data_IF_904733859608
#
_entry.id   IF_904733859608
#
_cell.length_a   1.000
_cell.length_b   1.000
_cell.length_c   1.000
_cell.angle_alpha   90.00
_cell.angle_beta   90.00
_cell.angle_gamma   90.00
#
_symmetry.space_group_name_H-M   'P 1'
#
loop_
_entity.id
_entity.type
_entity.pdbx_description
1 polymer ?
#
# COMPACT_ATOMS: atom_id res chain seq x y z
N UNK A 1 37.99 -3.61 -49.79
CA UNK A 1 37.34 -4.39 -49.70
C UNK A 1 36.39 -3.66 -48.19
N UNK A 2 35.39 -3.56 -48.29
CA UNK A 2 34.50 -2.97 -49.09
C UNK A 2 33.89 -4.03 -48.27
N UNK A 3 32.37 -4.02 -47.09
CA UNK A 3 30.84 -2.92 -47.54
C UNK A 3 30.78 -2.70 -46.22
N UNK A 4 30.43 -1.20 -46.24
CA UNK A 4 28.72 -0.90 -45.68
C UNK A 4 27.52 -1.51 -45.99
N UNK A 5 26.69 -1.64 -45.08
CA UNK A 5 25.36 -1.66 -44.93
C UNK A 5 24.63 -0.64 -43.96
N UNK A 6 24.48 0.71 -44.50
CA UNK A 6 23.19 1.21 -43.75
C UNK A 6 21.95 0.39 -44.03
N UNK A 7 20.95 0.59 -43.77
CA UNK A 7 19.34 1.37 -43.67
C UNK A 7 18.52 1.24 -42.17
N UNK A 8 18.40 1.94 -42.09
CA UNK A 8 16.52 2.36 -42.29
C UNK A 8 15.87 1.58 -41.49
N UNK A 9 15.11 1.80 -40.69
CA UNK A 9 13.70 3.13 -40.70
C UNK A 9 12.92 3.00 -39.40
N UNK A 10 12.35 3.86 -38.45
CA UNK A 10 11.55 3.88 -37.64
C UNK A 10 10.10 3.87 -38.24
N UNK A 11 9.98 3.34 -36.92
CA UNK A 11 8.13 3.01 -37.00
C UNK A 11 7.87 3.95 -35.59
N UNK A 12 7.00 4.60 -35.10
CA UNK A 12 6.54 5.61 -34.59
C UNK A 12 5.43 4.89 -33.80
N UNK A 13 4.40 4.86 -32.55
CA UNK A 13 3.73 5.08 -31.89
C UNK A 13 3.61 5.13 -30.48
N UNK A 14 4.29 5.96 -29.61
CA UNK A 14 2.97 6.42 -29.26
C UNK A 14 1.81 5.89 -28.50
N UNK A 15 2.10 5.81 -27.51
CA UNK A 15 0.81 5.80 -26.34
C UNK A 15 2.26 5.26 -24.82
N UNK A 16 2.32 6.11 -24.51
CA UNK A 16 2.52 6.14 -23.18
C UNK A 16 1.98 7.45 -21.94
N UNK A 17 0.85 7.50 -22.32
CA UNK A 17 -0.32 8.05 -21.51
C UNK A 17 -0.40 7.77 -20.24
N UNK A 18 1.10 7.76 -19.86
CA UNK A 18 1.02 7.52 -17.78
C UNK A 18 0.02 8.78 -17.56
N UNK A 19 -0.97 8.27 -17.20
CA UNK A 19 -1.81 9.20 -15.74
C UNK A 19 -0.81 9.41 -14.92
N UNK A 20 -0.51 10.42 -14.59
CA UNK A 20 0.32 11.37 -14.01
C UNK A 20 -1.29 12.00 -13.36
N UNK A 21 -1.78 11.16 -12.54
CA UNK A 21 -2.35 11.62 -10.87
C UNK A 21 -1.47 11.90 -10.36
N UNK A 22 -1.89 13.51 -10.46
CA UNK A 22 -1.11 14.44 -9.58
C UNK A 22 -2.25 14.19 -8.21
N UNK A 23 -1.76 12.95 -7.81
CA UNK A 23 -2.82 13.09 -6.89
C UNK A 23 -1.92 14.37 -5.41
N UNK A 24 -2.83 15.46 -5.54
CA UNK A 24 -2.78 16.76 -4.63
C UNK A 24 -2.77 15.89 -3.32
N UNK A 25 -2.07 15.76 -2.80
CA UNK A 25 -1.96 15.45 -1.27
C UNK A 25 -2.21 17.01 -0.94
N UNK A 26 -2.83 17.47 -0.76
CA UNK A 26 -3.46 18.76 0.35
C UNK A 26 -2.56 18.63 1.51
N UNK A 27 -1.16 19.02 1.20
CA UNK A 27 -0.68 19.42 2.96
C UNK A 27 -1.21 20.05 4.11
N UNK A 28 -1.92 18.96 5.16
CA UNK A 28 -3.30 19.35 6.12
C UNK A 28 -2.20 20.80 7.31
N UNK A 29 -0.63 20.61 6.79
CA UNK A 29 0.04 21.38 8.07
C UNK A 29 0.28 22.37 7.71
N UNK A 30 -0.52 23.35 7.34
CA UNK A 30 -0.75 25.39 7.09
C UNK A 30 -1.75 25.67 8.28
N UNK A 31 -2.59 24.82 9.44
CA UNK A 31 -2.99 25.36 10.20
C UNK A 31 -1.59 26.25 11.35
N UNK A 32 -1.32 26.89 11.41
CA UNK A 32 -0.41 28.10 11.82
C UNK A 32 -1.57 27.89 12.82
N UNK A 33 -2.20 27.65 13.52
CA UNK A 33 -2.93 27.93 14.56
C UNK A 33 -2.27 29.39 15.57
N UNK A 34 -2.70 30.43 15.03
CA UNK A 34 -2.58 31.34 15.99
C UNK A 34 -3.08 31.19 17.54
N UNK A 35 -1.62 30.60 18.12
CA UNK A 35 -1.96 30.33 19.83
C UNK A 35 -2.48 31.54 20.14
N UNK A 36 -3.75 31.89 20.27
CA UNK A 36 -4.39 32.54 21.42
C UNK A 36 -3.69 31.56 22.77
N UNK A 37 -3.02 32.45 23.66
CA UNK A 37 -2.82 32.52 24.99
C UNK A 37 -3.62 32.40 25.42
N UNK A 38 -4.99 31.75 25.61
CA UNK A 38 -6.02 31.85 26.80
C UNK A 38 -5.25 32.46 28.02
N UNK A 39 -5.66 33.18 28.07
CA UNK A 39 -5.95 34.12 29.25
C UNK A 39 -5.98 33.03 30.01
N UNK A 40 -4.73 32.37 30.80
CA UNK A 40 -5.23 30.99 32.10
C UNK A 40 -5.72 31.72 33.03
N UNK A 41 -6.62 31.11 33.28
CA UNK A 41 -7.58 30.72 34.97
C UNK A 41 -6.56 31.31 35.90
N UNK A 42 -6.60 32.64 36.24
CA UNK A 42 -5.52 32.81 37.44
C UNK A 42 -5.79 32.29 38.57
N UNK A 43 -7.33 31.57 38.57
CA UNK A 43 -8.03 31.11 39.81
C UNK A 43 -7.17 30.40 40.39
N UNK A 44 -6.20 29.18 39.78
CA UNK A 44 -5.80 27.82 39.90
C UNK A 44 -4.57 27.54 40.65
N UNK A 45 -3.92 28.75 40.69
CA UNK A 45 -2.32 29.20 41.21
C UNK A 45 -2.58 30.04 42.73
N UNK A 46 -3.36 29.13 43.38
CA UNK A 46 -3.13 28.81 45.29
C UNK A 46 -1.39 28.86 45.20
N UNK A 47 -0.80 29.88 45.25
CA UNK A 47 0.91 29.25 45.28
C UNK A 47 0.72 29.73 47.53
N UNK A 48 0.39 28.30 47.86
CA UNK A 48 0.25 28.51 49.50
C UNK A 48 1.24 26.96 49.69
N UNK A 49 2.26 27.38 50.85
CA UNK A 49 3.11 26.39 51.49
C UNK A 49 1.67 25.62 52.20
N UNK A 50 1.90 24.26 52.32
CA UNK A 50 1.31 23.01 53.39
C UNK A 50 1.78 23.44 54.66
N UNK A 51 0.96 23.93 55.54
CA UNK A 51 1.07 23.93 56.95
C UNK A 51 1.21 22.60 57.55
N UNK A 52 2.86 22.07 58.47
CA UNK A 52 2.45 20.71 58.80
C UNK A 52 1.77 21.02 60.04
N UNK A 53 1.21 19.69 60.57
CA UNK A 53 0.00 19.69 61.23
C UNK A 53 0.74 19.25 62.48
N UNK A 54 0.48 19.44 63.81
CA UNK A 54 0.86 19.41 64.97
C UNK A 54 1.90 20.34 65.51
N UNK A 55 2.22 21.46 64.40
CA UNK A 55 2.87 22.70 64.91
C UNK A 55 2.98 23.31 66.17
N UNK A 56 3.33 23.94 66.87
CA UNK A 56 2.91 24.75 68.17
C UNK A 56 3.16 26.18 67.30
N UNK A 57 1.95 26.89 67.30
CA UNK A 57 2.01 28.27 66.63
C UNK A 57 2.44 29.27 67.35
N UNK A 58 2.80 29.00 68.93
CA UNK A 58 3.66 29.82 69.70
C UNK A 58 5.55 29.49 69.57
N UNK A 59 6.11 28.76 68.91
CA UNK A 59 7.34 28.29 69.11
C UNK A 59 7.98 29.09 69.23
N UNK A 60 8.08 29.94 68.05
CA UNK A 60 8.50 31.31 67.68
C UNK A 60 9.01 32.33 69.16
N UNK A 61 8.01 32.03 70.47
CA UNK A 61 8.25 33.02 71.50
C UNK A 61 9.54 32.61 72.00
N UNK A 62 9.75 31.34 72.15
CA UNK A 62 10.43 30.83 72.79
C UNK A 62 11.97 30.91 72.46
N UNK A 63 12.03 31.05 71.25
CA UNK A 63 13.47 30.90 70.05
C UNK A 63 14.24 32.38 70.08
N UNK A 64 15.83 31.88 70.47
CA UNK A 64 16.12 33.18 70.49
C UNK A 64 17.09 33.32 69.41
N UNK A 65 17.15 32.20 68.53
CA UNK A 65 17.84 32.52 67.14
C UNK A 65 17.00 32.19 65.96
N UNK A 66 17.49 32.36 64.89
CA UNK A 66 16.72 32.63 63.95
C UNK A 66 16.88 31.07 62.82
N UNK A 67 15.65 30.68 62.67
CA UNK A 67 15.92 29.04 61.88
C UNK A 67 16.43 29.32 60.83
N UNK A 68 16.56 30.22 60.42
CA UNK A 68 17.29 29.94 58.76
C UNK A 68 18.60 30.18 58.55
N UNK A 69 19.49 31.31 59.99
CA UNK A 69 20.67 31.70 59.89
C UNK A 69 21.07 31.61 61.15
N UNK A 70 20.52 31.34 61.68
CA UNK A 70 21.24 31.37 63.18
C UNK A 70 21.33 32.68 64.31
N UNK A 71 21.42 33.86 63.55
CA UNK A 71 21.17 34.68 64.10
C UNK A 71 20.31 35.03 65.24
N UNK A 72 20.80 35.87 66.55
CA UNK A 72 20.35 35.86 67.61
C UNK A 72 19.49 37.13 67.56
N UNK A 73 18.17 36.70 67.99
CA UNK A 73 16.93 37.74 67.58
C UNK A 73 16.20 38.09 68.87
N UNK A 74 15.76 38.99 68.93
CA UNK A 74 14.75 39.44 70.35
C UNK A 74 13.82 40.15 69.68
N UNK A 75 12.96 40.20 71.07
CA UNK A 75 11.68 41.68 71.36
C UNK A 75 12.82 43.24 71.38
N UNK A 76 12.17 43.72 69.95
CA UNK A 76 13.30 45.22 70.07
C UNK A 76 13.74 45.46 71.17
N UNK A 77 15.16 46.10 70.77
CA UNK A 77 15.81 47.11 71.52
C UNK A 77 16.97 46.11 72.00
N UNK A 78 17.22 45.05 72.07
CA UNK A 78 18.24 44.37 72.96
C UNK A 78 19.44 43.51 71.95
N UNK A 79 18.94 43.73 70.89
CA UNK A 79 20.08 42.35 70.11
C UNK A 79 20.24 42.89 68.36
N UNK A 80 20.88 42.02 67.71
CA UNK A 80 21.04 42.44 66.72
C UNK A 80 20.02 42.69 65.21
N UNK A 81 19.37 41.68 65.83
CA UNK A 81 18.08 41.61 64.88
C UNK A 81 16.71 41.57 65.45
N UNK A 82 15.72 41.84 64.76
CA UNK A 82 14.21 41.85 64.91
C UNK A 82 13.81 40.30 64.84
N UNK A 83 12.86 39.91 65.52
CA UNK A 83 12.25 38.85 65.98
C UNK A 83 10.77 38.84 65.21
N UNK A 84 10.77 37.87 63.96
CA UNK A 84 9.56 37.89 63.33
C UNK A 84 9.36 36.33 63.13
N UNK A 85 7.63 35.73 63.08
CA UNK A 85 7.31 34.63 63.29
C UNK A 85 6.94 34.20 61.44
N UNK A 86 7.21 32.98 61.20
CA UNK A 86 7.06 32.17 59.87
C UNK A 86 5.58 31.64 59.91
N UNK A 87 4.95 32.30 59.38
CA UNK A 87 3.32 32.10 59.19
C UNK A 87 3.34 30.46 58.99
N UNK A 88 4.27 29.86 58.24
CA UNK A 88 3.74 28.67 57.69
C UNK A 88 4.69 27.22 58.37
N UNK A 89 5.57 27.92 59.17
CA UNK A 89 6.00 26.40 60.32
C UNK A 89 6.34 27.46 61.10
N UNK A 90 5.51 28.48 61.83
CA UNK A 90 5.44 29.29 62.92
C UNK A 90 6.93 29.36 64.31
N UNK A 91 8.36 29.09 63.30
CA UNK A 91 9.61 29.45 63.80
C UNK A 91 9.88 30.88 64.02
N UNK A 92 10.76 31.22 65.13
CA UNK A 92 11.35 32.88 64.84
C UNK A 92 12.40 32.77 63.48
N UNK A 93 12.47 33.76 62.77
CA UNK A 93 13.26 33.79 61.64
C UNK A 93 13.74 35.79 61.69
N UNK A 94 14.48 36.20 60.92
CA UNK A 94 14.96 36.90 60.68
C UNK A 94 14.24 38.38 60.11
N UNK A 95 14.45 39.58 59.36
CA UNK A 95 13.96 40.17 58.38
C UNK A 95 14.29 40.03 57.13
N UNK A 96 16.05 39.51 56.87
CA UNK A 96 16.13 39.04 56.19
C UNK A 96 16.10 37.84 55.55
N UNK A 97 16.10 36.89 56.57
CA UNK A 97 15.37 35.32 56.07
C UNK A 97 13.49 34.78 56.08
N UNK A 98 13.16 36.34 56.18
CA UNK A 98 11.46 36.07 55.61
C UNK A 98 11.18 37.64 55.13
N UNK A 99 12.19 37.71 54.25
CA UNK A 99 11.69 38.96 53.24
C UNK A 99 10.39 39.10 52.14
N UNK A 100 9.25 38.19 52.10
CA UNK A 100 8.61 37.38 51.34
C UNK A 100 6.67 37.50 51.99
N UNK A 101 5.94 37.27 51.57
CA UNK A 101 4.88 37.22 52.04
C UNK A 101 3.83 36.49 51.02
N UNK A 102 2.92 35.94 51.61
CA UNK A 102 2.33 34.54 50.58
C UNK A 102 1.11 34.42 51.00
N UNK A 103 0.30 34.31 50.48
CA UNK A 103 -1.26 33.81 50.39
C UNK A 103 -1.08 32.20 51.77
N UNK A 104 -1.47 32.48 52.90
CA UNK A 104 -1.70 31.53 53.84
C UNK A 104 -2.94 31.21 53.32
N UNK A 105 -2.93 29.17 53.39
CA UNK A 105 -4.20 28.33 52.95
C UNK A 105 -5.14 27.91 53.85
N UNK A 106 -4.64 28.58 55.54
CA UNK A 106 -6.06 28.58 56.55
C UNK A 106 -6.85 30.26 56.56
N UNK A 107 -6.25 30.90 56.09
CA UNK A 107 -6.83 32.79 56.32
C UNK A 107 -6.96 33.29 55.09
N UNK A 108 -6.39 32.87 53.98
CA UNK A 108 -6.34 33.20 52.56
C UNK A 108 -5.62 34.88 52.48
N UNK A 109 -4.84 34.93 53.52
CA UNK A 109 -4.38 36.39 53.91
C UNK A 109 -2.81 36.66 53.64
N UNK A 110 -2.46 37.51 53.04
CA UNK A 110 -0.71 37.70 52.89
C UNK A 110 0.29 37.87 54.19
N UNK A 111 0.25 36.85 54.02
CA UNK A 111 0.92 36.49 55.65
C UNK A 111 2.89 36.31 55.41
N UNK A 112 3.88 36.78 56.33
CA UNK A 112 4.95 36.38 56.02
C UNK A 112 5.58 34.82 56.04
N UNK A 113 6.41 34.17 54.94
CA UNK A 113 6.94 33.13 54.98
C UNK A 113 8.66 33.37 55.14
N UNK A 114 9.33 32.09 55.72
CA UNK A 114 10.68 32.33 55.47
C UNK A 114 11.04 31.59 54.54
N UNK A 115 12.64 32.00 53.93
CA UNK A 115 13.02 31.59 52.61
C UNK A 115 13.14 29.73 53.15
N UNK A 116 13.12 29.26 53.99
CA UNK A 116 13.64 27.67 53.85
C UNK A 116 12.07 27.43 53.50
N UNK A 117 10.88 27.95 54.22
CA UNK A 117 9.75 26.82 53.76
C UNK A 117 9.20 27.55 52.10
N UNK A 118 9.56 28.89 51.69
CA UNK A 118 9.09 29.35 50.47
C UNK A 118 9.93 28.19 49.18
N UNK A 119 11.24 27.90 49.66
CA UNK A 119 11.80 27.46 49.03
C UNK A 119 11.38 25.99 48.97
N UNK A 120 11.15 25.34 49.47
CA UNK A 120 10.62 23.60 50.35
C UNK A 120 9.47 23.94 49.20
N UNK A 121 8.68 24.55 49.32
CA UNK A 121 7.40 24.60 48.45
C UNK A 121 8.01 25.04 47.03
N UNK A 122 8.42 25.70 46.40
CA UNK A 122 9.13 25.63 45.12
C UNK A 122 9.75 23.63 44.82
N UNK A 123 10.12 23.70 45.52
CA UNK A 123 11.00 22.26 44.93
C UNK A 123 9.86 20.78 44.96
N UNK A 124 8.66 21.34 45.59
CA UNK A 124 7.90 20.50 45.67
C UNK A 124 6.82 20.66 44.24
N UNK A 125 6.64 21.57 44.24
CA UNK A 125 5.76 22.26 43.13
C UNK A 125 6.74 21.97 41.87
N UNK A 126 7.70 21.93 41.66
CA UNK A 126 8.59 21.53 40.17
C UNK A 126 8.51 20.36 40.60
N UNK A 127 8.71 19.21 41.13
CA UNK A 127 8.90 17.83 41.33
C UNK A 127 7.76 17.59 40.94
N UNK A 128 6.16 18.28 41.38
CA UNK A 128 5.11 17.91 40.66
C UNK A 128 4.83 17.84 39.46
N UNK A 129 5.36 19.29 38.69
CA UNK A 129 5.33 19.89 37.82
C UNK A 129 6.05 18.98 36.61
N UNK A 130 6.92 19.08 36.82
CA UNK A 130 7.99 18.31 35.61
C UNK A 130 7.63 16.66 35.53
N UNK A 131 7.41 15.96 36.36
CA UNK A 131 6.86 14.50 36.21
C UNK A 131 5.41 14.67 35.89
N UNK A 132 4.42 15.84 35.89
CA UNK A 132 3.14 15.39 35.22
C UNK A 132 3.53 15.64 33.77
N UNK A 133 4.27 16.36 32.92
CA UNK A 133 4.32 16.86 31.46
C UNK A 133 4.74 15.64 31.10
N UNK A 134 6.02 15.32 31.67
CA UNK A 134 6.90 13.91 30.70
C UNK A 134 5.99 13.28 31.06
N UNK A 135 4.80 12.63 32.03
CA UNK A 135 3.87 11.87 31.73
C UNK A 135 2.95 11.72 31.06
N UNK A 136 2.50 12.75 30.48
CA UNK A 136 1.70 12.95 29.61
C UNK A 136 2.33 12.69 28.11
N UNK A 137 3.54 13.24 28.03
CA UNK A 137 4.29 13.19 26.54
C UNK A 137 4.33 11.59 27.13
N UNK A 138 4.81 10.79 27.38
CA UNK A 138 5.29 9.54 27.43
C UNK A 138 3.93 8.66 27.62
N UNK A 139 3.06 9.08 27.86
CA UNK A 139 1.69 8.48 27.69
C UNK A 139 1.33 8.51 26.26
N UNK A 140 0.82 9.88 25.68
CA UNK A 140 1.15 9.79 24.08
C UNK A 140 1.83 9.19 23.02
N UNK A 141 3.32 9.23 23.56
CA UNK A 141 4.53 8.39 22.69
C UNK A 141 3.54 6.88 22.58
N UNK A 142 3.49 6.59 23.87
CA UNK A 142 2.83 5.09 23.72
C UNK A 142 1.64 4.90 23.16
N UNK A 143 0.56 5.52 23.48
CA UNK A 143 -0.32 5.42 22.40
C UNK A 143 -0.31 5.91 21.26
N UNK A 144 0.80 6.43 20.79
CA UNK A 144 0.97 6.51 19.35
C UNK A 144 1.79 5.31 18.51
N UNK A 145 2.62 4.64 19.69
CA UNK A 145 3.69 3.58 19.24
C UNK A 145 2.18 1.69 19.20
N UNK A 146 1.35 1.96 20.24
CA UNK A 146 0.40 0.85 19.77
C UNK A 146 -0.53 1.13 19.06
N UNK A 147 -0.61 2.33 18.54
CA UNK A 147 -1.64 2.47 17.19
C UNK A 147 -0.90 2.24 16.02
N UNK A 148 0.70 2.35 15.84
CA UNK A 148 1.40 1.98 14.55
C UNK A 148 1.38 0.13 14.71
N UNK A 149 1.65 -0.61 15.95
CA UNK A 149 1.51 -2.10 15.90
C UNK A 149 0.39 -2.57 15.36
N UNK A 150 -0.68 -2.03 16.10
CA UNK A 150 -2.33 -2.28 15.83
C UNK A 150 -2.81 -2.26 14.12
N UNK A 151 -1.91 -0.82 13.46
CA UNK A 151 -1.86 -0.98 11.81
C UNK A 151 -0.80 -1.78 11.13
N UNK A 152 0.30 -2.29 11.72
CA UNK A 152 1.28 -3.66 10.95
C UNK A 152 0.77 -4.66 11.42
N UNK A 153 -0.12 -4.94 12.49
CA UNK A 153 -0.58 -6.43 12.38
C UNK A 153 -1.40 -6.47 11.77
N UNK A 154 -2.87 -5.60 11.30
CA UNK A 154 -3.70 -5.91 10.51
C UNK A 154 -2.50 -5.90 9.42
N UNK A 155 -1.86 -4.82 8.76
CA UNK A 155 -1.01 -5.33 7.33
C UNK A 155 -0.87 -6.51 7.21
N UNK A 156 -0.31 -7.15 8.20
CA UNK A 156 0.37 -8.42 8.34
C UNK A 156 -0.97 -9.53 7.80
N UNK A 157 -1.48 -9.31 8.42
CA UNK A 157 -3.00 -10.19 7.89
C UNK A 157 -3.27 -10.18 6.89
N UNK A 158 -3.45 -9.17 6.29
CA UNK A 158 -3.83 -8.60 5.04
C UNK A 158 -2.90 -9.50 3.99
N UNK A 159 -1.93 -9.09 4.12
CA UNK A 159 -0.93 -9.71 3.25
C UNK A 159 -0.80 -11.28 3.56
N UNK A 160 -1.27 -12.59 4.47
CA UNK A 160 -1.30 -13.77 4.56
C UNK A 160 -3.05 -14.00 3.98
N UNK A 161 -3.47 -13.30 4.07
CA UNK A 161 -5.03 -13.36 3.01
C UNK A 161 -4.49 -13.00 1.42
N UNK A 162 -3.72 -12.06 1.09
CA UNK A 162 -3.32 -12.06 0.21
C UNK A 162 -2.63 -13.38 -0.91
N UNK A 163 -1.50 -13.76 0.01
CA UNK A 163 -0.57 -14.80 -0.20
C UNK A 163 -1.62 -15.78 -0.49
N UNK A 164 -3.02 -16.50 0.53
CA UNK A 164 -4.00 -17.41 0.64
C UNK A 164 -4.80 -17.44 -1.07
N UNK A 165 -5.40 -16.43 -1.20
CA UNK A 165 -5.78 -15.78 -2.24
C UNK A 165 -4.84 -16.02 -3.73
N UNK A 166 -3.61 -15.85 -3.85
CA UNK A 166 -2.25 -16.04 -5.00
C UNK A 166 -2.19 -17.41 -5.00
N UNK A 167 -2.33 -18.23 -3.69
CA UNK A 167 -2.38 -19.82 -4.09
C UNK A 167 -3.29 -20.71 -4.38
N UNK A 168 -4.82 -19.78 -4.17
CA UNK A 168 -6.30 -20.58 -5.01
C UNK A 168 -6.09 -20.10 -6.37
N UNK A 169 -5.64 -18.61 -6.23
CA UNK A 169 -5.42 -18.91 -8.35
C UNK A 169 -5.04 -19.52 -8.97
N UNK A 170 -3.64 -19.21 -7.98
CA UNK A 170 -2.62 -20.85 -8.93
C UNK A 170 -2.78 -22.14 -9.00
N UNK A 171 -3.40 -22.56 -8.22
CA UNK A 171 -4.10 -23.56 -7.81
C UNK A 171 -5.11 -23.75 -9.53
N UNK A 172 -6.02 -22.82 -9.27
CA UNK A 172 -7.00 -22.66 -10.40
C UNK A 172 -6.19 -22.40 -11.84
N UNK A 173 -4.99 -21.81 -11.87
CA UNK A 173 -4.65 -22.11 -13.32
C UNK A 173 -4.15 -23.29 -13.60
N UNK A 174 -3.39 -23.64 -12.68
CA UNK A 174 -2.81 -25.01 -13.29
C UNK A 174 -4.32 -25.94 -13.65
N UNK A 175 -5.37 -26.30 -13.23
CA UNK A 175 -6.63 -26.47 -13.62
C UNK A 175 -6.67 -26.38 -15.07
N UNK A 176 -6.58 -24.97 -15.31
CA UNK A 176 -6.77 -24.34 -16.38
C UNK A 176 -6.48 -25.26 -17.34
N UNK A 177 -5.11 -25.31 -17.09
CA UNK A 177 -4.08 -25.03 -18.09
C UNK A 177 -4.03 -26.79 -18.58
N UNK A 178 -4.21 -27.36 -17.79
CA UNK A 178 -4.24 -28.88 -17.67
C UNK A 178 -5.61 -29.28 -18.52
N UNK A 179 -7.15 -28.66 -18.30
CA UNK A 179 -8.18 -28.55 -19.29
C UNK A 179 -8.12 -28.19 -20.81
N UNK A 180 -6.95 -27.31 -20.52
CA UNK A 180 -6.88 -26.39 -22.46
C UNK A 180 -6.09 -27.50 -22.90
N UNK A 181 -4.90 -28.50 -21.95
CA UNK A 181 -4.16 -29.28 -23.07
C UNK A 181 -4.87 -30.79 -23.24
N UNK A 182 -5.57 -30.69 -22.72
CA UNK A 182 -6.53 -32.26 -22.65
C UNK A 182 -7.57 -31.98 -23.89
N UNK A 183 -8.02 -30.73 -23.93
CA UNK A 183 -8.95 -30.15 -25.23
C UNK A 183 -8.19 -29.99 -26.36
N UNK A 184 -6.93 -29.53 -26.72
CA UNK A 184 -5.82 -29.56 -27.38
C UNK A 184 -5.63 -31.26 -27.90
N UNK A 185 -5.23 -31.93 -27.69
CA UNK A 185 -4.60 -33.25 -27.50
C UNK A 185 -6.15 -33.53 -27.69
N UNK A 186 -7.50 -33.21 -27.82
CA UNK A 186 -8.58 -33.81 -28.29
C UNK A 186 -8.96 -33.33 -29.72
N UNK A 187 -8.49 -32.24 -29.82
CA UNK A 187 -8.63 -31.36 -31.30
C UNK A 187 -8.04 -32.08 -32.13
N UNK A 188 -6.28 -32.05 -31.66
CA UNK A 188 -5.22 -32.98 -32.75
C UNK A 188 -6.13 -34.34 -33.29
N UNK A 189 -6.46 -35.16 -32.31
CA UNK A 189 -6.99 -36.33 -32.52
C UNK A 189 -7.91 -35.98 -33.42
N UNK A 190 -8.82 -35.51 -33.75
CA UNK A 190 -9.73 -34.81 -34.36
C UNK A 190 -9.46 -34.78 -36.00
N UNK A 191 -8.29 -34.21 -35.77
CA UNK A 191 -7.88 -33.27 -37.08
C UNK A 191 -7.13 -34.29 -37.92
N UNK A 192 -6.80 -34.64 -36.78
CA UNK A 192 -5.95 -35.79 -37.80
C UNK A 192 -6.57 -37.30 -38.59
N UNK A 193 -8.06 -37.58 -37.79
CA UNK A 193 -9.00 -38.46 -37.98
C UNK A 193 -9.66 -37.60 -39.31
N UNK A 194 -10.04 -36.47 -39.31
CA UNK A 194 -10.58 -35.65 -40.13
C UNK A 194 -9.48 -35.85 -41.82
N UNK A 195 -8.14 -35.64 -41.41
CA UNK A 195 -7.63 -35.45 -42.99
C UNK A 195 -7.19 -36.58 -43.29
N UNK A 196 -6.93 -38.01 -42.36
CA UNK A 196 -7.15 -39.46 -43.06
C UNK A 196 -8.46 -39.48 -43.49
N UNK A 197 -9.64 -39.03 -43.22
CA UNK A 197 -11.05 -39.38 -43.99
C UNK A 197 -10.92 -38.74 -45.37
N UNK A 198 -10.41 -37.38 -45.21
CA UNK A 198 -10.70 -36.14 -46.45
C UNK A 198 -9.57 -37.04 -47.68
N UNK A 199 -8.67 -37.63 -47.22
CA UNK A 199 -7.40 -38.43 -48.29
C UNK A 199 -7.90 -39.79 -48.61
N UNK A 200 -8.63 -40.46 -48.00
CA UNK A 200 -9.29 -41.36 -48.17
C UNK A 200 -10.58 -41.38 -49.35
N UNK A 201 -11.67 -40.16 -49.11
CA UNK A 201 -12.65 -39.02 -49.79
C UNK A 201 -12.28 -39.28 -51.48
N UNK A 202 -10.75 -38.44 -50.77
CA UNK A 202 -10.23 -38.24 -52.43
C UNK A 202 -9.71 -38.99 -53.40
N UNK A 203 -9.17 -40.11 -52.60
CA UNK A 203 -8.70 -41.59 -53.31
C UNK A 203 -10.30 -41.84 -54.11
N UNK A 204 -11.02 -41.95 -53.33
CA UNK A 204 -12.39 -43.08 -53.83
C UNK A 204 -12.57 -41.93 -55.26
N UNK A 205 -12.86 -40.54 -55.13
CA UNK A 205 -13.45 -39.59 -56.00
C UNK A 205 -12.17 -39.63 -57.14
N UNK A 206 -11.10 -40.00 -57.11
CA UNK A 206 -10.29 -40.14 -57.97
C UNK A 206 -9.79 -41.89 -58.96
N UNK A 207 -10.25 -42.79 -58.02
CA UNK A 207 -10.95 -44.14 -58.32
C UNK A 207 -11.98 -44.20 -59.42
N UNK A 208 -12.92 -43.75 -59.05
CA UNK A 208 -14.19 -43.32 -59.67
C UNK A 208 -14.21 -43.23 -60.90
N UNK A 209 -13.21 -41.80 -60.82
CA UNK A 209 -13.34 -40.86 -62.19
C UNK A 209 -12.17 -41.48 -62.88
N UNK A 210 -11.09 -42.26 -62.87
CA UNK A 210 -10.42 -43.10 -63.59
C UNK A 210 -11.37 -44.17 -63.77
N UNK A 211 -12.34 -44.78 -63.04
CA UNK A 211 -13.03 -45.94 -63.87
C UNK A 211 -13.61 -45.32 -65.18
N UNK A 212 -14.41 -43.62 -64.54
CA UNK A 212 -15.65 -43.13 -66.04
C UNK A 212 -14.36 -43.32 -67.08
N UNK A 213 -13.41 -43.03 -66.89
CA UNK A 213 -12.70 -42.31 -67.97
C UNK A 213 -11.93 -43.31 -68.69
N UNK A 214 -11.73 -44.85 -68.09
CA UNK A 214 -11.36 -46.09 -68.47
C UNK A 214 -12.93 -46.58 -69.75
N UNK A 215 -13.64 -46.76 -69.07
CA UNK A 215 -15.04 -46.54 -69.74
C UNK A 215 -15.37 -46.01 -70.96
N UNK A 216 -15.02 -44.73 -71.25
CA UNK A 216 -15.28 -43.64 -71.94
C UNK A 216 -14.05 -43.93 -72.72
N UNK A 217 -12.80 -44.17 -72.73
CA UNK A 217 -11.61 -44.80 -73.35
C UNK A 217 -12.37 -45.71 -74.32
N UNK A 218 -12.47 -46.89 -74.08
CA UNK A 218 -13.17 -48.27 -74.16
C UNK A 218 -13.97 -48.61 -75.36
N UNK A 219 -15.02 -47.21 -74.74
CA UNK A 219 -16.29 -46.78 -76.03
C UNK A 219 -15.99 -46.34 -76.74
N UNK A 220 -14.82 -45.23 -76.97
CA UNK A 220 -14.60 -44.40 -78.43
C UNK A 220 -13.34 -45.55 -78.99
N UNK A 221 -13.09 -46.72 -78.27
CA UNK A 221 -12.08 -47.58 -79.22
C UNK A 221 -13.15 -48.17 -79.98
N UNK A 222 -14.19 -48.85 -79.31
CA UNK A 222 -15.32 -49.30 -80.25
C UNK A 222 -15.14 -48.32 -80.91
N UNK A 223 -16.22 -47.43 -81.09
CA UNK A 223 -16.45 -46.38 -82.28
C UNK A 223 -15.46 -46.52 -82.73
N UNK A 224 -14.27 -46.11 -82.56
CA UNK A 224 -12.82 -46.13 -84.09
C UNK A 224 -12.68 -47.40 -84.84
N UNK A 225 -12.84 -48.64 -83.68
CA UNK A 225 -12.74 -49.86 -84.56
C UNK A 225 -13.94 -50.01 -85.83
N UNK A 226 -15.19 -49.42 -85.31
CA UNK A 226 -16.48 -49.45 -86.46
C UNK A 226 -16.23 -48.42 -87.59
N UNK A 227 -15.91 -47.20 -86.97
CA UNK A 227 -15.21 -46.25 -87.88
C UNK A 227 -14.23 -46.76 -89.04
N UNK A 228 -13.54 -46.99 -88.83
CA UNK A 228 -12.52 -47.90 -89.61
C UNK A 228 -13.24 -48.90 -90.53
N UNK A 229 -13.85 -50.02 -90.48
CA UNK A 229 -14.31 -50.74 -90.43
C UNK A 229 -15.71 -50.34 -91.42
N UNK A 230 -16.10 -49.41 -91.09
CA UNK A 230 -17.08 -48.65 -92.63
C UNK A 230 -16.14 -47.93 -93.31
N UNK A 231 -14.91 -47.25 -93.26
CA UNK A 231 -14.27 -46.49 -94.04
C UNK A 231 -13.20 -47.57 -95.12
N UNK A 232 -13.34 -48.75 -94.70
CA UNK A 232 -12.65 -50.14 -95.26
C UNK A 232 -14.06 -50.06 -96.25
N UNK A 233 -14.99 -50.04 -96.05
CA UNK A 233 -16.01 -50.43 -96.75
C UNK A 233 -16.47 -49.74 -97.54
N UNK A 234 -16.60 -48.31 -97.38
CA UNK A 234 -16.10 -47.15 -98.48
C UNK A 234 -15.38 -47.24 -99.52
N UNK A 235 -13.89 -47.85 -99.21
CA UNK A 235 -12.86 -47.75 -99.74
C UNK A 235 -12.52 -48.76 -101.00
N UNK A 236 -13.36 -49.97 -100.09
CA UNK A 236 -13.88 -51.33 -100.90
C UNK A 236 -14.73 -50.96 -102.39
N UNK A 237 -15.65 -50.06 -102.00
CA UNK A 237 -16.65 -49.76 -103.12
C UNK A 237 -16.22 -48.56 -103.86
N UNK A 238 -15.14 -47.57 -103.56
CA UNK A 238 -14.27 -46.99 -104.74
C UNK A 238 -13.86 -47.37 -105.22
N UNK A 239 -13.09 -48.56 -104.83
CA UNK A 239 -11.94 -49.58 -105.85
C UNK A 239 -13.22 -50.48 -106.70
N UNK A 240 -13.74 -50.96 -106.63
CA UNK A 240 -15.27 -51.65 -107.65
C UNK A 240 -15.69 -50.68 -108.32
N UNK A 241 -15.71 -49.04 -108.03
CA UNK A 241 -16.39 -48.22 -109.14
C UNK A 241 -14.79 -47.58 -109.96
N UNK A 242 -13.92 -48.05 -109.71
CA UNK A 242 -12.45 -47.40 -110.52
C UNK A 242 -12.60 -48.56 -111.50
N UNK A 243 -12.84 -50.18 -110.73
CA UNK A 243 -12.72 -50.73 -112.24
C UNK A 243 -14.10 -51.42 -112.54
N UNK A 244 -15.36 -50.43 -112.37
CA UNK A 244 -16.70 -50.69 -113.61
C UNK A 244 -16.37 -49.07 -114.53
N UNK A 245 -15.49 -48.74 -114.62
CA UNK A 245 -15.08 -47.48 -115.52
C UNK A 245 -13.79 -47.63 -116.84
N UNK A 246 -13.45 -49.19 -117.35
CA UNK A 246 -12.66 -49.57 -118.00
C UNK A 246 -13.43 -50.11 -119.47
N UNK A 247 -14.99 -49.77 -118.94
CA UNK A 247 -15.76 -50.51 -120.16
C UNK A 247 -17.36 -49.70 -121.03
N UNK A 248 -16.39 -48.48 -121.47
CA UNK A 248 -17.40 -47.77 -122.39
C UNK A 248 -16.33 -46.49 -123.16
N UNK A 249 -15.79 -47.23 -124.02
CA UNK A 249 -15.28 -46.75 -125.34
C UNK A 249 -15.01 -47.49 -126.08
N UNK A 250 -16.28 -47.65 -126.81
CA UNK A 250 -16.48 -47.97 -128.44
C UNK A 250 -18.03 -47.78 -128.79
#
# INVERSE_FOLDING_TARGET
MDSDRKSSSENSSENDQRDREESVWSNPDSYVGSRTTSVTDRSQLSISPAIKPGIDRNAYKNQKYCIVCEIQVAKHGVVRAKRFSCKFCYNAVCGSCSPLTLLHPETFRPERVCMNCFYSFIEEKFKNSGNEEFKIRLESEIQDKNMEIAKKKLAEVRCAQLEEDIDLKDQELIKLKIELEEEKKRAEKANKELNSNQHKAEKEIKDEKFSELERKLNELKIENTELKKKLESISALQASQKSGACCTIQ
#
